data_IF_414057350207
#
_entry.id   IF_414057350207
#
_cell.length_a   1.000
_cell.length_b   1.000
_cell.length_c   1.000
_cell.angle_alpha   90.00
_cell.angle_beta   90.00
_cell.angle_gamma   90.00
#
_symmetry.space_group_name_H-M   'P 1'
#
loop_
_entity.id
_entity.type
_entity.pdbx_description
1 polymer ?
#
# COMPACT_ATOMS: atom_id res chain seq x y z
N UNK A 1 -4.14 8.02 -50.50
CA UNK A 1 -4.28 9.20 -50.27
C UNK A 1 -3.27 9.16 -48.97
N UNK A 2 -2.25 9.93 -48.94
CA UNK A 2 -1.29 9.89 -47.80
C UNK A 2 -1.37 9.84 -45.97
N UNK A 3 -1.35 8.65 -45.47
CA UNK A 3 -1.51 8.84 -43.81
C UNK A 3 -0.78 9.85 -43.52
N UNK A 4 -0.50 11.11 -43.50
CA UNK A 4 0.39 11.91 -42.30
C UNK A 4 0.87 10.97 -40.88
N UNK A 5 1.68 10.39 -40.87
CA UNK A 5 2.36 10.04 -39.28
C UNK A 5 2.02 11.44 -38.69
N UNK A 6 1.57 11.31 -37.47
CA UNK A 6 2.07 12.42 -36.63
C UNK A 6 3.05 12.54 -36.06
N UNK A 7 4.17 13.73 -36.32
CA UNK A 7 5.34 13.32 -35.43
C UNK A 7 5.28 13.29 -34.27
N UNK A 8 5.96 13.05 -33.31
CA UNK A 8 6.49 13.27 -31.96
C UNK A 8 6.22 14.96 -31.32
N UNK A 9 6.70 16.11 -32.32
CA UNK A 9 6.66 17.16 -32.10
C UNK A 9 5.04 17.50 -32.11
N UNK A 10 4.28 17.03 -33.30
CA UNK A 10 3.06 17.37 -33.31
C UNK A 10 2.13 16.80 -32.20
N UNK A 11 2.30 15.69 -31.40
CA UNK A 11 1.39 15.00 -30.74
C UNK A 11 2.01 15.69 -29.08
N UNK A 12 3.19 16.46 -29.10
CA UNK A 12 3.27 17.49 -27.92
C UNK A 12 2.81 18.99 -27.95
N UNK A 13 2.82 19.22 -29.41
CA UNK A 13 1.89 20.85 -29.63
C UNK A 13 0.56 20.38 -29.44
N UNK A 14 0.21 18.99 -29.61
CA UNK A 14 -1.51 18.97 -29.35
C UNK A 14 -2.04 18.56 -27.94
N UNK A 15 -1.09 18.45 -27.26
CA UNK A 15 -1.40 17.82 -25.89
C UNK A 15 -0.87 19.27 -24.88
N UNK A 16 -0.18 20.15 -25.47
CA UNK A 16 0.01 21.69 -24.90
C UNK A 16 -0.99 22.36 -25.34
N UNK A 17 -1.88 22.07 -26.09
CA UNK A 17 -2.64 23.39 -26.46
C UNK A 17 -4.25 23.46 -25.96
N UNK A 18 -4.70 21.76 -25.10
CA UNK A 18 -5.76 21.46 -24.25
C UNK A 18 -5.63 21.70 -23.50
N UNK A 19 -5.78 22.81 -22.45
CA UNK A 19 -5.95 22.85 -21.48
C UNK A 19 -6.05 21.89 -20.13
N UNK A 20 -5.49 21.15 -19.68
CA UNK A 20 -5.51 19.92 -18.38
C UNK A 20 -6.68 19.02 -19.33
N UNK A 21 -6.82 18.42 -20.18
CA UNK A 21 -7.21 17.61 -20.48
C UNK A 21 -6.61 16.42 -21.01
N UNK A 22 -6.50 15.35 -20.71
CA UNK A 22 -5.87 14.11 -21.39
C UNK A 22 -6.77 13.71 -22.54
N UNK A 23 -6.35 13.56 -23.53
CA UNK A 23 -6.45 12.63 -24.87
C UNK A 23 -6.21 11.60 -25.04
N UNK A 24 -7.07 10.26 -25.16
CA UNK A 24 -6.90 9.48 -25.76
C UNK A 24 -7.52 9.22 -27.40
N UNK A 25 -6.54 9.02 -27.86
CA UNK A 25 -5.56 8.53 -29.46
C UNK A 25 -6.39 6.84 -29.63
N UNK A 26 -7.15 7.24 -29.96
CA UNK A 26 -7.88 5.57 -30.83
C UNK A 26 -7.41 5.46 -31.94
N UNK A 27 -7.34 4.14 -32.95
CA UNK A 27 -7.33 3.98 -34.26
C UNK A 27 -8.56 3.16 -34.59
N UNK A 28 -9.54 2.87 -35.51
CA UNK A 28 -10.47 2.36 -35.75
C UNK A 28 -10.77 2.38 -37.36
N UNK A 29 -10.56 1.37 -38.09
CA UNK A 29 -10.12 1.05 -39.38
C UNK A 29 -9.98 2.02 -39.97
N UNK A 30 -8.55 2.64 -39.68
CA UNK A 30 -7.13 3.49 -39.89
C UNK A 30 -7.98 5.10 -40.07
N UNK A 31 -8.91 5.21 -39.12
CA UNK A 31 -9.10 6.75 -38.78
C UNK A 31 -8.97 6.74 -37.78
N UNK A 32 -7.83 8.07 -36.87
CA UNK A 32 -7.87 8.41 -35.80
C UNK A 32 -8.97 9.10 -35.43
N UNK A 33 -9.20 9.08 -34.39
CA UNK A 33 -10.30 9.60 -32.70
C UNK A 33 -9.98 9.87 -31.97
N UNK A 34 -9.77 11.16 -31.42
CA UNK A 34 -9.76 11.96 -30.37
C UNK A 34 -11.34 11.68 -29.14
N UNK A 35 -10.97 11.27 -27.92
CA UNK A 35 -12.08 11.39 -27.10
C UNK A 35 -11.61 12.11 -26.20
N UNK A 36 -11.96 13.31 -26.07
CA UNK A 36 -12.09 14.02 -24.50
C UNK A 36 -12.27 12.63 -23.48
N UNK A 37 -11.51 12.81 -22.91
CA UNK A 37 -11.57 12.28 -21.48
C UNK A 37 -11.74 13.48 -20.44
N UNK A 38 -12.85 13.78 -20.51
CA UNK A 38 -13.44 14.21 -18.83
C UNK A 38 -12.92 14.24 -17.63
N UNK A 39 -11.52 14.85 -17.77
CA UNK A 39 -10.54 14.19 -16.52
C UNK A 39 -11.17 14.52 -15.22
N UNK A 40 -11.83 13.18 -14.67
CA UNK A 40 -12.38 13.11 -13.81
C UNK A 40 -12.16 14.23 -12.60
N UNK A 41 -12.93 15.38 -12.12
CA UNK A 41 -12.70 16.73 -11.03
C UNK A 41 -11.63 15.84 -10.15
N UNK A 42 -10.59 15.66 -9.76
CA UNK A 42 -10.19 15.31 -8.56
C UNK A 42 -10.77 16.64 -7.18
N UNK A 43 -11.34 16.05 -6.37
CA UNK A 43 -11.82 16.98 -5.34
C UNK A 43 -10.66 17.79 -4.91
N UNK A 44 -11.09 19.27 -5.20
CA UNK A 44 -10.11 19.94 -4.27
C UNK A 44 -8.64 20.69 -6.13
N UNK A 45 -9.23 20.15 -7.12
CA UNK A 45 -8.23 19.97 -7.63
C UNK A 45 -6.81 19.68 -7.72
N UNK A 46 -6.62 20.36 -8.69
CA UNK A 46 -4.88 20.32 -9.09
C UNK A 46 -4.09 21.44 -8.44
N UNK A 47 -2.92 20.77 -7.35
CA UNK A 47 -1.96 21.95 -6.88
C UNK A 47 -1.45 22.19 -8.11
N UNK A 48 -0.59 23.02 -8.02
CA UNK A 48 -0.10 24.46 -9.06
C UNK A 48 1.12 23.82 -8.64
N UNK A 49 2.16 22.94 -9.42
CA UNK A 49 3.39 22.70 -9.12
C UNK A 49 4.38 24.23 -9.01
N UNK A 50 4.04 25.09 -9.58
CA UNK A 50 4.80 26.23 -9.38
C UNK A 50 5.00 27.10 -7.54
N UNK A 51 3.64 26.72 -7.40
CA UNK A 51 3.59 26.98 -6.03
C UNK A 51 4.08 26.13 -4.76
N UNK A 52 4.46 25.01 -5.33
CA UNK A 52 5.44 24.26 -4.19
C UNK A 52 6.31 24.62 -4.40
N UNK A 53 7.36 24.78 -3.17
CA UNK A 53 9.08 25.36 -2.85
C UNK A 53 9.40 24.27 -3.12
N UNK A 54 10.40 23.68 -3.47
CA UNK A 54 11.29 22.60 -3.91
C UNK A 54 12.23 22.15 -3.60
N UNK A 55 12.81 21.29 -2.30
CA UNK A 55 13.52 21.02 -1.44
C UNK A 55 13.77 21.51 -0.20
N UNK A 56 12.25 22.07 0.39
CA UNK A 56 12.20 22.90 1.02
C UNK A 56 11.71 22.14 2.16
N UNK A 57 10.96 20.58 2.23
CA UNK A 57 10.45 19.93 3.19
C UNK A 57 11.50 19.01 3.44
N UNK A 58 11.87 18.44 4.83
CA UNK A 58 13.38 17.48 4.99
C UNK A 58 12.33 16.03 4.49
N UNK A 59 13.07 15.01 4.05
CA UNK A 59 12.92 13.85 3.51
C UNK A 59 12.14 12.81 4.63
N UNK A 60 11.12 12.56 4.29
CA UNK A 60 10.16 11.52 5.02
C UNK A 60 11.19 10.12 4.83
N UNK A 61 11.74 10.06 6.21
CA UNK A 61 12.26 8.46 6.36
C UNK A 61 11.14 7.30 7.52
N UNK A 62 10.90 6.48 6.81
CA UNK A 62 10.05 5.47 7.20
C UNK A 62 10.71 4.76 8.48
N UNK A 63 10.32 5.32 9.86
CA UNK A 63 10.58 3.86 10.57
C UNK A 63 10.66 2.63 10.97
N UNK A 64 11.46 2.09 11.19
CA UNK A 64 11.04 0.66 11.35
C UNK A 64 9.68 -0.18 11.61
N UNK A 65 8.98 -0.80 11.18
CA UNK A 65 8.04 -1.28 11.98
C UNK A 65 8.02 -1.91 12.82
N UNK A 66 7.54 -1.82 14.25
CA UNK A 66 7.52 -2.36 15.51
C UNK A 66 6.94 -3.81 15.24
N UNK A 67 7.31 -4.75 15.93
CA UNK A 67 7.04 -6.23 16.01
C UNK A 67 5.73 -6.65 17.01
N UNK A 68 4.53 -7.20 16.95
CA UNK A 68 4.17 -7.20 17.97
C UNK A 68 4.43 -8.48 18.70
N UNK A 69 5.32 -9.76 18.43
CA UNK A 69 6.01 -10.38 19.01
C UNK A 69 6.98 -11.19 17.92
N UNK A 70 7.52 -12.61 18.31
CA UNK A 70 8.03 -13.42 17.97
C UNK A 70 6.69 -14.94 18.54
N UNK A 71 6.45 -15.58 17.66
CA UNK A 71 5.78 -17.32 17.52
C UNK A 71 6.62 -18.09 17.35
N UNK A 72 5.89 -19.41 17.66
CA UNK A 72 6.92 -20.66 18.18
C UNK A 72 6.43 -21.14 17.04
N UNK A 73 7.06 -21.59 15.71
CA UNK A 73 6.60 -22.70 14.68
C UNK A 73 6.72 -23.81 15.05
N UNK A 74 6.00 -24.65 13.98
CA UNK A 74 6.10 -26.41 13.90
C UNK A 74 7.15 -26.59 13.78
N UNK A 75 8.06 -27.23 14.97
CA UNK A 75 9.73 -27.66 14.63
C UNK A 75 10.81 -27.00 15.57
N UNK A 76 9.73 -26.20 16.60
CA UNK A 76 10.54 -24.87 17.62
C UNK A 76 10.94 -23.75 16.84
N UNK A 77 11.08 -23.40 15.71
CA UNK A 77 11.73 -22.46 14.63
C UNK A 77 10.88 -20.95 14.87
N UNK A 78 11.73 -19.40 15.32
CA UNK A 78 10.91 -19.13 15.53
C UNK A 78 10.79 -17.90 14.50
N UNK A 79 9.47 -17.07 14.17
CA UNK A 79 9.24 -16.30 13.35
C UNK A 79 8.70 -14.85 14.06
N UNK A 80 8.87 -13.89 13.35
CA UNK A 80 8.54 -13.35 13.75
C UNK A 80 6.93 -12.09 13.37
N UNK A 81 6.08 -11.67 13.86
CA UNK A 81 4.76 -11.79 14.36
C UNK A 81 4.50 -10.06 14.08
N UNK A 82 3.80 -9.82 13.27
CA UNK A 82 3.48 -8.66 13.16
C UNK A 82 1.86 -8.54 13.32
N UNK A 83 1.28 -7.47 13.54
CA UNK A 83 -0.19 -6.71 13.49
C UNK A 83 -0.17 -5.29 12.92
N UNK A 84 -0.60 -5.17 11.33
CA UNK A 84 -0.54 -3.93 10.89
C UNK A 84 -1.52 -3.55 10.45
N UNK A 85 -1.86 -2.55 10.75
CA UNK A 85 -3.31 -1.64 9.93
C UNK A 85 -2.99 -1.09 8.61
N UNK A 86 -4.10 -0.22 8.49
CA UNK A 86 -4.32 0.41 7.09
C UNK A 86 -4.80 1.38 7.82
N UNK A 87 -4.30 2.86 8.24
CA UNK A 87 -5.54 3.91 8.48
C UNK A 87 -5.04 5.22 7.70
N UNK A 88 -6.38 5.82 7.83
CA UNK A 88 -6.06 7.08 7.02
C UNK A 88 -5.71 7.97 8.43
N UNK A 89 -4.67 8.96 7.97
CA UNK A 89 -4.09 9.83 8.92
C UNK A 89 -3.91 11.57 7.78
N UNK A 90 -3.66 12.13 8.90
CA UNK A 90 -3.30 13.66 8.65
C UNK A 90 -1.42 13.63 8.70
N UNK A 91 -1.37 14.18 7.44
CA UNK A 91 0.56 13.75 7.40
C UNK A 91 1.04 15.41 6.54
N UNK A 92 1.96 15.69 6.95
CA UNK A 92 2.88 16.67 6.31
C UNK A 92 3.67 16.27 5.60
N UNK A 93 2.79 16.82 3.99
CA UNK A 93 3.99 15.81 3.08
C UNK A 93 4.96 17.33 2.56
N UNK A 94 3.72 17.85 1.71
CA UNK A 94 4.12 19.32 1.24
C UNK A 94 4.95 20.45 1.91
N UNK A 95 5.84 21.12 1.65
CA UNK A 95 6.19 22.21 2.26
C UNK A 95 4.93 22.96 3.42
N UNK A 96 6.08 23.09 4.76
CA UNK A 96 5.54 24.36 5.92
C UNK A 96 4.73 25.51 5.00
N UNK A 97 3.37 25.85 5.35
CA UNK A 97 2.42 26.64 4.53
C UNK A 97 1.52 25.92 3.65
N UNK A 98 1.92 25.18 3.40
CA UNK A 98 0.55 24.30 2.70
C UNK A 98 0.10 23.72 3.61
N UNK A 99 -1.38 22.83 3.17
CA UNK A 99 -2.70 22.38 4.16
C UNK A 99 -1.41 20.80 4.39
N UNK A 100 -1.51 20.01 5.66
CA UNK A 100 -1.70 18.66 6.09
C UNK A 100 -2.59 17.53 4.54
N UNK A 101 -1.93 16.96 4.43
CA UNK A 101 -2.40 16.00 3.19
C UNK A 101 -2.58 14.47 4.02
N UNK A 102 -4.28 14.49 3.67
CA UNK A 102 -4.52 13.26 4.36
C UNK A 102 -4.47 11.88 2.98
N UNK A 103 -3.93 10.97 3.80
CA UNK A 103 -3.44 9.71 3.53
C UNK A 103 -3.63 8.48 3.96
N UNK A 104 -3.82 7.32 3.73
CA UNK A 104 -3.66 6.04 4.26
C UNK A 104 -2.23 5.68 4.21
N UNK A 105 -1.99 5.00 5.51
CA UNK A 105 -0.40 4.38 5.56
C UNK A 105 -1.06 3.32 6.55
N UNK A 106 0.09 2.47 6.48
CA UNK A 106 0.46 1.10 7.06
C UNK A 106 1.44 1.50 8.66
N UNK A 107 0.89 0.88 9.53
CA UNK A 107 0.97 0.88 10.62
C UNK A 107 0.89 0.04 11.44
N UNK A 108 1.71 -0.29 13.16
CA UNK A 108 2.08 -1.40 13.84
C UNK A 108 0.53 -0.98 14.61
N UNK A 109 -0.48 -2.00 14.86
CA UNK A 109 -1.54 -2.04 15.96
C UNK A 109 -1.10 -2.20 17.27
N UNK A 110 -0.27 -2.98 17.70
CA UNK A 110 0.13 -3.25 18.70
C UNK A 110 1.17 -3.05 18.85
N UNK A 111 1.54 -2.79 20.01
CA UNK A 111 3.69 -2.95 20.12
C UNK A 111 3.92 -2.62 21.63
N UNK A 112 4.54 -4.09 22.49
CA UNK A 112 5.15 -4.17 23.30
C UNK A 112 6.48 -2.60 23.37
N UNK A 113 6.59 -3.15 21.70
CA UNK A 113 8.33 -2.35 21.63
C UNK A 113 7.72 -0.36 21.79
N UNK A 114 6.87 -0.40 20.77
CA UNK A 114 6.32 1.34 20.81
C UNK A 114 5.79 1.79 22.08
N UNK A 115 6.20 1.26 22.84
CA UNK A 115 5.40 2.04 24.30
C UNK A 115 4.10 2.22 24.10
N UNK A 116 3.53 1.63 23.31
CA UNK A 116 1.80 1.96 23.22
C UNK A 116 1.54 3.26 22.33
N UNK A 117 2.67 3.74 21.54
CA UNK A 117 2.54 4.33 20.18
C UNK A 117 1.92 3.92 19.15
N UNK A 118 0.77 3.85 18.31
CA UNK A 118 0.68 3.94 16.92
C UNK A 118 1.49 4.77 16.13
N UNK A 119 1.99 4.47 15.22
CA UNK A 119 2.82 4.77 14.23
C UNK A 119 2.90 4.43 13.16
N UNK A 120 1.42 5.14 12.49
CA UNK A 120 0.87 5.13 10.89
C UNK A 120 2.00 6.09 10.17
N UNK A 121 2.12 6.05 9.04
CA UNK A 121 3.44 6.93 7.93
C UNK A 121 2.92 6.76 6.27
N UNK A 122 3.35 7.72 5.82
CA UNK A 122 2.98 7.41 4.09
C UNK A 122 4.84 8.30 3.77
N UNK A 123 5.49 7.29 3.65
CA UNK A 123 5.38 6.28 2.89
C UNK A 123 5.32 5.36 4.04
N UNK A 124 4.79 4.26 4.49
CA UNK A 124 4.48 3.06 5.46
C UNK A 124 5.76 2.65 6.38
N UNK A 125 5.48 2.43 7.07
CA UNK A 125 7.14 1.69 8.28
C UNK A 125 7.74 0.90 7.92
N UNK A 126 8.87 0.34 7.57
CA UNK A 126 9.90 -0.52 6.93
C UNK A 126 9.73 -1.95 7.69
N UNK A 127 9.78 -2.88 7.19
CA UNK A 127 9.72 -4.03 7.86
C UNK A 127 11.13 -4.26 7.48
N UNK A 128 11.56 -4.93 8.73
CA UNK A 128 12.80 -5.78 8.65
C UNK A 128 13.28 -6.92 8.79
N UNK A 129 13.20 -8.03 8.04
CA UNK A 129 13.34 -9.07 7.93
C UNK A 129 14.84 -10.25 8.09
N UNK A 130 14.52 -11.22 8.38
CA UNK A 130 16.06 -12.02 7.93
C UNK A 130 16.05 -12.98 7.37
N UNK A 131 16.61 -13.23 6.60
CA UNK A 131 17.07 -14.87 5.54
C UNK A 131 17.06 -15.87 6.56
N UNK A 132 15.58 -16.97 5.72
CA UNK A 132 15.51 -18.20 6.18
C UNK A 132 14.43 -17.77 8.15
N UNK A 133 14.45 -16.50 8.51
CA UNK A 133 13.22 -16.05 9.37
C UNK A 133 12.30 -15.57 9.24
N UNK A 134 11.21 -16.73 8.94
CA UNK A 134 9.73 -16.40 8.54
C UNK A 134 9.51 -15.08 9.52
N UNK A 135 8.30 -14.62 8.90
CA UNK A 135 7.76 -13.44 9.24
C UNK A 135 6.17 -13.89 9.02
N UNK A 136 5.25 -13.61 9.77
CA UNK A 136 4.00 -13.70 9.97
C UNK A 136 3.12 -12.75 10.18
N UNK A 137 2.40 -12.33 9.46
CA UNK A 137 1.41 -10.80 9.69
C UNK A 137 0.06 -11.48 9.45
N UNK A 138 -0.51 -10.30 10.49
CA UNK A 138 -1.91 -9.85 10.63
C UNK A 138 -2.35 -8.68 9.99
N UNK A 139 -2.68 -8.60 8.71
CA UNK A 139 -2.97 -6.96 7.74
C UNK A 139 -4.70 -6.98 8.12
N UNK A 140 -4.50 -5.99 8.75
CA UNK A 140 -5.71 -5.32 9.18
C UNK A 140 -6.40 -4.19 8.23
N UNK A 141 -7.73 -3.78 8.15
CA UNK A 141 -8.45 -3.04 7.25
C UNK A 141 -9.18 -2.48 8.52
N UNK A 142 -8.10 -1.05 9.03
CA UNK A 142 -8.93 0.16 9.83
C UNK A 142 -9.36 1.44 9.10
N UNK A 143 -9.74 1.60 7.51
CA UNK A 143 -10.22 2.22 6.98
C UNK A 143 -11.80 2.69 7.79
N UNK A 144 -11.50 3.42 9.02
CA UNK A 144 -12.59 3.49 9.92
C UNK A 144 -12.68 4.81 10.42
N UNK A 145 -13.66 5.72 10.84
CA UNK A 145 -13.80 6.83 11.55
C UNK A 145 -13.24 6.55 13.06
N UNK A 146 -13.70 7.53 14.46
CA UNK A 146 -13.60 7.72 15.61
C UNK A 146 -14.65 6.79 16.11
N UNK A 147 -15.89 6.58 15.66
CA UNK A 147 -17.09 6.07 15.74
C UNK A 147 -17.38 4.90 15.64
N UNK A 148 -16.26 3.94 14.47
CA UNK A 148 -16.01 2.98 14.07
C UNK A 148 -17.11 2.31 12.66
N UNK A 149 -17.29 3.81 12.34
CA UNK A 149 -17.88 3.71 10.86
C UNK A 149 -16.70 3.37 9.74
N UNK A 150 -17.12 3.32 8.42
CA UNK A 150 -15.90 2.99 7.45
C UNK A 150 -16.33 4.54 7.15
N UNK A 151 -15.14 4.32 6.63
CA UNK A 151 -14.32 5.73 5.19
C UNK A 151 -14.55 5.31 3.89
N UNK A 152 -14.96 6.46 3.04
CA UNK A 152 -14.82 6.49 1.98
C UNK A 152 -13.14 6.37 0.92
N UNK A 153 -13.53 5.71 -0.56
CA UNK A 153 -11.98 6.06 -0.85
C UNK A 153 -11.63 7.92 -0.66
N UNK A 154 -10.74 7.79 -1.32
CA UNK A 154 -10.04 9.64 -1.12
C UNK A 154 -9.96 9.88 -2.26
N UNK A 155 -9.87 9.00 -3.59
CA UNK A 155 -10.61 9.19 -4.64
C UNK A 155 -11.39 8.71 -5.31
N UNK A 156 -11.81 9.12 -6.56
CA UNK A 156 -13.03 8.40 -7.57
C UNK A 156 -12.76 6.75 -7.74
N UNK A 157 -13.39 5.73 -7.16
CA UNK A 157 -13.19 4.35 -7.85
C UNK A 157 -13.82 4.56 -9.66
N UNK A 158 -12.54 3.59 -10.46
CA UNK A 158 -12.88 3.72 -11.61
C UNK A 158 -13.53 1.96 -11.59
N UNK A 159 -15.23 2.11 -11.67
CA UNK A 159 -15.49 1.17 -12.20
C UNK A 159 -16.01 0.69 -13.15
N UNK A 160 -15.60 1.38 -14.23
CA UNK A 160 -15.21 0.59 -15.79
C UNK A 160 -14.07 -0.66 -15.81
N UNK A 161 -13.64 -0.63 -14.86
CA UNK A 161 -12.56 -1.76 -14.86
C UNK A 161 -13.32 -3.03 -14.14
N UNK A 162 -12.61 -4.12 -14.49
CA UNK A 162 -13.11 -5.44 -13.28
C UNK A 162 -12.35 -4.80 -12.18
N UNK A 163 -13.19 -5.24 -11.02
CA UNK A 163 -13.17 -4.25 -9.99
C UNK A 163 -13.74 -4.92 -8.65
N UNK A 164 -13.76 -4.71 -7.53
CA UNK A 164 -13.77 -5.09 -6.07
C UNK A 164 -15.09 -4.58 -6.15
N UNK A 165 -16.12 -4.99 -5.77
CA UNK A 165 -17.48 -4.88 -5.90
C UNK A 165 -18.19 -4.92 -4.58
N UNK A 166 -18.41 -4.35 -3.35
CA UNK A 166 -18.98 -4.62 -2.32
C UNK A 166 -20.46 -4.79 -2.69
N UNK A 167 -21.08 -3.76 -3.05
CA UNK A 167 -22.10 -3.76 -3.61
C UNK A 167 -23.32 -4.40 -4.33
N UNK A 168 -22.17 -5.30 -4.69
CA UNK A 168 -22.72 -6.83 -6.21
C UNK A 168 -22.73 -7.66 -4.78
N UNK A 169 -22.61 -7.76 -3.57
CA UNK A 169 -23.29 -8.56 -2.46
C UNK A 169 -22.69 -10.06 -2.90
N UNK A 170 -22.68 -11.35 -2.60
CA UNK A 170 -21.97 -12.47 -2.45
C UNK A 170 -22.02 -13.00 -2.96
N UNK A 171 -22.68 -12.57 -4.24
CA UNK A 171 -22.94 -13.08 -5.79
C UNK A 171 -22.40 -12.59 -6.73
N UNK A 172 -21.98 -11.08 -6.67
CA UNK A 172 -21.13 -10.41 -7.97
C UNK A 172 -20.08 -9.82 -7.45
N UNK A 173 -19.30 -10.21 -6.41
CA UNK A 173 -18.16 -9.34 -5.52
C UNK A 173 -16.93 -8.74 -6.73
N UNK A 174 -16.79 -9.20 -8.03
CA UNK A 174 -16.22 -8.91 -8.81
C UNK A 174 -15.85 -9.11 -10.47
N UNK A 175 -17.62 -8.06 -10.54
CA UNK A 175 -17.73 -7.36 -12.00
C UNK A 175 -16.66 -7.04 -12.96
N UNK A 176 -17.15 -6.91 -14.35
CA UNK A 176 -16.35 -6.26 -14.74
C UNK A 176 -17.69 -5.22 -15.22
N UNK A 177 -17.30 -4.20 -15.00
CA UNK A 177 -17.61 -3.29 -14.53
C UNK A 177 -18.35 -2.10 -15.71
N UNK A 178 -19.69 -1.39 -15.39
CA UNK A 178 -20.53 -0.77 -15.90
C UNK A 178 -21.49 0.19 -15.31
N UNK A 179 -20.78 0.18 -13.80
CA UNK A 179 -21.54 1.05 -12.99
C UNK A 179 -21.64 2.44 -13.29
N UNK A 180 -22.71 3.38 -13.45
CA UNK A 180 -22.22 4.59 -13.70
C UNK A 180 -22.67 5.67 -12.37
N UNK A 181 -23.07 5.13 -11.50
CA UNK A 181 -22.84 5.96 -10.16
C UNK A 181 -21.55 5.64 -9.43
N UNK A 182 -21.03 6.52 -8.70
CA UNK A 182 -20.09 6.60 -7.74
C UNK A 182 -20.06 5.85 -7.10
N UNK A 183 -19.15 4.89 -6.90
CA UNK A 183 -19.31 4.21 -5.57
C UNK A 183 -18.27 4.98 -4.81
N UNK A 184 -19.17 5.01 -3.10
CA UNK A 184 -18.52 6.11 -2.25
C UNK A 184 -18.67 5.01 -0.38
N UNK A 185 -19.11 3.78 -0.93
CA UNK A 185 -18.74 2.67 -0.13
C UNK A 185 -17.59 2.54 0.59
N UNK A 186 -17.27 1.57 1.55
CA UNK A 186 -16.35 0.88 2.23
C UNK A 186 -14.80 0.67 1.73
N UNK A 187 -13.81 0.65 2.18
CA UNK A 187 -12.79 0.60 1.35
C UNK A 187 -12.23 -0.71 1.42
N UNK A 188 -12.58 -1.71 -0.08
CA UNK A 188 -11.77 -3.11 0.04
C UNK A 188 -10.36 -3.43 -0.01
N UNK A 189 -9.27 -3.71 0.72
CA UNK A 189 -7.93 -3.82 0.99
C UNK A 189 -7.42 -5.50 0.65
N UNK A 190 -6.37 -6.04 0.09
CA UNK A 190 -5.55 -6.48 0.34
C UNK A 190 -4.47 -6.60 0.09
N UNK A 191 -3.54 -6.92 0.94
CA UNK A 191 -2.18 -6.47 0.76
C UNK A 191 -1.20 -7.70 0.20
N UNK A 192 -0.39 -7.02 -0.72
CA UNK A 192 0.53 -7.82 -1.62
C UNK A 192 1.89 -7.76 -1.20
N UNK A 193 2.71 -8.56 -0.83
CA UNK A 193 4.48 -8.59 -0.80
C UNK A 193 4.83 -8.77 -1.75
N UNK A 194 5.35 -7.46 -3.13
CA UNK A 194 5.50 -7.35 -3.99
C UNK A 194 7.47 -7.99 -4.14
N UNK A 195 7.78 -8.64 -5.15
CA UNK A 195 8.67 -9.32 -5.02
C UNK A 195 9.04 -10.71 -4.29
N UNK A 196 7.97 -10.77 -3.37
CA UNK A 196 8.38 -12.38 -2.48
C UNK A 196 8.49 -13.39 -2.93
N UNK A 197 9.78 -14.03 -2.70
CA UNK A 197 9.65 -15.58 -3.64
C UNK A 197 9.30 -16.43 -2.43
N UNK A 198 8.61 -17.55 -3.21
CA UNK A 198 8.22 -19.40 -1.96
C UNK A 198 7.25 -18.65 -1.45
N UNK A 199 6.24 -17.87 -1.80
CA UNK A 199 4.74 -17.39 -0.81
C UNK A 199 3.82 -17.81 -1.78
N UNK A 200 3.31 -18.78 -1.03
CA UNK A 200 2.05 -19.68 -1.15
C UNK A 200 0.47 -18.33 -1.70
N UNK A 201 -0.04 -18.71 -2.84
CA UNK A 201 -1.32 -18.01 -3.27
C UNK A 201 -2.11 -17.70 -2.02
N UNK A 202 -1.82 -18.35 -0.90
CA UNK A 202 -2.80 -18.30 0.36
C UNK A 202 -2.01 -16.98 1.46
N UNK A 203 -0.84 -16.44 0.75
CA UNK A 203 -0.42 -15.45 1.25
C UNK A 203 0.25 -14.32 0.69
N UNK A 204 -0.01 -14.50 -0.84
CA UNK A 204 0.33 -13.82 -1.66
C UNK A 204 -0.04 -12.38 -1.76
N UNK A 205 -1.66 -12.03 -0.97
CA UNK A 205 -2.15 -10.75 -1.10
C UNK A 205 -3.29 -10.98 -2.77
N UNK A 206 -3.67 -12.32 -2.99
CA UNK A 206 -4.76 -12.70 -4.14
C UNK A 206 -5.74 -10.85 -4.41
N UNK A 207 -5.99 -10.72 -5.25
CA UNK A 207 -6.64 -9.76 -5.83
C UNK A 207 -8.02 -9.52 -5.13
N UNK A 208 -8.71 -10.50 -5.89
CA UNK A 208 -10.30 -11.03 -5.53
C UNK A 208 -10.38 -11.67 -3.97
N UNK A 209 -9.10 -11.53 -3.12
CA UNK A 209 -9.17 -11.91 -1.70
C UNK A 209 -9.44 -10.83 -0.81
N UNK A 210 -9.75 -9.62 -1.24
CA UNK A 210 -10.32 -8.49 -0.25
C UNK A 210 -11.33 -8.64 0.33
N UNK A 211 -10.70 -7.83 1.68
CA UNK A 211 -11.84 -7.71 2.38
C UNK A 211 -12.50 -6.41 3.03
N UNK A 212 -13.67 -5.74 3.62
CA UNK A 212 -13.59 -4.53 3.78
C UNK A 212 -13.42 -4.32 5.47
N UNK A 213 -13.33 -3.44 6.09
CA UNK A 213 -13.37 -3.29 7.63
C UNK A 213 -14.16 -3.75 8.00
N UNK A 214 -13.64 -4.14 9.46
CA UNK A 214 -14.77 -4.78 10.10
C UNK A 214 -15.81 -2.96 11.04
N UNK A 215 -16.28 -2.29 10.26
CA UNK A 215 -17.43 -1.31 10.68
C UNK A 215 -18.41 -1.78 11.27
N UNK A 216 -18.51 -0.66 11.55
CA UNK A 216 -19.97 -0.48 12.63
C UNK A 216 -21.90 -0.18 11.29
N UNK A 217 -21.13 0.11 10.55
CA UNK A 217 -22.52 0.56 9.73
C UNK A 217 -22.34 0.28 7.92
N UNK A 218 -21.58 -1.22 8.21
CA UNK A 218 -21.52 -1.90 6.77
C UNK A 218 -23.11 -2.12 6.16
N UNK A 219 -23.30 -1.47 4.96
CA UNK A 219 -24.68 -2.20 4.16
C UNK A 219 -24.57 -3.41 4.61
N UNK A 220 -25.73 -4.05 4.93
CA UNK A 220 -26.37 -5.06 5.09
C UNK A 220 -26.40 -6.11 3.52
N UNK A 221 -26.67 -5.52 2.46
CA UNK A 221 -26.58 -6.00 1.40
C UNK A 221 -25.07 -5.93 0.66
N UNK A 222 -24.13 -5.57 1.44
CA UNK A 222 -22.64 -5.66 0.40
C UNK A 222 -21.99 -7.04 0.86
N UNK A 223 -21.04 -7.21 0.18
CA UNK A 223 -19.93 -8.66 0.04
C UNK A 223 -19.32 -7.84 1.27
N UNK A 224 -18.92 -8.21 2.05
CA UNK A 224 -17.95 -8.07 2.84
C UNK A 224 -16.52 -8.41 2.78
N UNK A 225 -16.60 -9.53 1.96
CA UNK A 225 -15.25 -9.92 1.16
C UNK A 225 -15.49 -10.54 -0.16
N UNK A 226 -13.80 -10.30 -1.02
CA UNK A 226 -13.97 -11.10 -1.93
C UNK A 226 -14.36 -12.22 -2.54
N UNK A 227 -14.21 -12.97 -3.97
CA UNK A 227 -14.61 -13.84 -4.28
C UNK A 227 -14.19 -15.49 -3.83
N UNK A 228 -12.50 -14.95 -3.50
CA UNK A 228 -11.58 -15.74 -3.01
C UNK A 228 -11.04 -16.00 -1.78
N UNK A 229 -11.94 -15.08 -0.69
CA UNK A 229 -11.29 -14.83 0.42
C UNK A 229 -11.67 -15.53 1.28
N UNK A 230 -12.72 -16.66 1.18
CA UNK A 230 -12.43 -17.56 2.38
C UNK A 230 -11.98 -18.92 2.23
N UNK A 231 -11.40 -18.65 0.35
CA UNK A 231 -11.11 -20.28 0.05
C UNK A 231 -9.56 -20.18 0.29
N UNK A 232 -8.97 -18.87 0.21
CA UNK A 232 -7.69 -19.19 0.96
C UNK A 232 -7.48 -18.88 2.22
N UNK A 233 -8.34 -18.36 3.01
CA UNK A 233 -8.43 -18.57 4.19
C UNK A 233 -8.83 -20.09 4.50
N UNK A 234 -8.83 -20.74 4.56
CA UNK A 234 -9.15 -21.88 4.67
C UNK A 234 -8.14 -22.60 4.15
N UNK A 235 -7.26 -22.62 3.37
CA UNK A 235 -5.84 -23.20 2.98
C UNK A 235 -4.97 -22.10 3.81
N UNK A 236 -5.09 -20.95 4.20
CA UNK A 236 -4.03 -20.78 5.06
C UNK A 236 -3.91 -21.70 6.58
N UNK A 237 -5.40 -21.55 6.76
CA UNK A 237 -5.98 -22.19 8.28
C UNK A 237 -5.19 -23.60 8.14
N UNK A 238 -5.48 -24.79 6.89
CA UNK A 238 -4.59 -25.52 7.08
C UNK A 238 -3.23 -25.97 6.78
N UNK A 239 -2.79 -25.09 6.16
CA UNK A 239 -1.39 -24.81 6.11
C UNK A 239 -0.44 -24.44 7.59
N UNK A 240 -0.89 -23.73 7.54
CA UNK A 240 -0.18 -22.54 9.06
C UNK A 240 -1.00 -22.43 10.19
N UNK A 241 -2.29 -22.95 10.34
CA UNK A 241 -2.78 -22.99 11.44
C UNK A 241 -3.28 -21.25 12.05
N UNK A 242 -3.32 -20.41 11.11
CA UNK A 242 -3.88 -19.06 10.69
C UNK A 242 -5.35 -18.84 10.72
N UNK A 243 -5.65 -18.00 11.26
CA UNK A 243 -7.20 -17.48 11.31
C UNK A 243 -6.63 -15.98 10.20
N UNK A 244 -7.91 -15.94 9.61
CA UNK A 244 -8.76 -15.09 8.80
C UNK A 244 -10.29 -14.74 9.64
N UNK A 245 -10.43 -13.16 9.30
CA UNK A 245 -11.96 -13.04 9.74
C UNK A 245 -12.17 -11.56 9.42
N UNK A 246 -13.50 -11.09 10.06
CA UNK A 246 -13.94 -9.35 9.41
C UNK A 246 -12.73 -8.57 10.14
N UNK A 247 -12.15 -7.74 8.82
CA UNK A 247 -11.58 -6.64 8.97
C UNK A 247 -9.98 -7.03 8.60
N UNK A 248 -9.59 -8.54 8.48
CA UNK A 248 -8.63 -8.87 8.66
C UNK A 248 -7.98 -10.37 8.04
N UNK A 249 -6.67 -10.38 7.36
CA UNK A 249 -6.03 -11.70 6.75
C UNK A 249 -4.91 -12.04 7.39
N UNK A 250 -4.09 -13.15 7.81
CA UNK A 250 -3.12 -13.35 8.18
C UNK A 250 -1.80 -14.17 7.26
N UNK A 251 -1.12 -13.55 6.71
CA UNK A 251 0.17 -13.78 5.62
C UNK A 251 0.96 -14.85 6.12
N UNK A 252 1.90 -15.37 5.55
CA UNK A 252 3.31 -15.90 5.56
C UNK A 252 3.98 -16.08 4.96
N UNK A 253 5.20 -15.52 5.19
CA UNK A 253 6.06 -15.16 3.96
C UNK A 253 7.25 -15.82 4.80
N UNK A 254 8.32 -17.00 3.94
CA UNK A 254 9.05 -17.71 3.94
C UNK A 254 10.62 -17.41 4.40
N UNK A 255 10.38 -15.78 3.65
CA UNK A 255 11.87 -15.51 3.43
C UNK A 255 13.16 -16.41 3.66
N UNK A 256 12.85 -17.02 2.18
CA UNK A 256 13.87 -18.21 2.07
C UNK A 256 14.63 -17.55 0.09
N UNK A 257 14.62 -16.21 0.32
CA UNK A 257 15.17 -15.92 -0.88
C UNK A 257 16.48 -14.85 -0.61
N UNK A 258 17.05 -14.30 -1.38
CA UNK A 258 18.56 -13.99 -1.18
C UNK A 258 18.22 -12.43 -0.79
N UNK A 259 18.94 -11.53 -0.22
CA UNK A 259 18.66 -10.19 0.38
C UNK A 259 18.25 -9.21 -0.61
N UNK A 260 17.46 -8.52 -0.09
CA UNK A 260 16.50 -7.56 -0.98
C UNK A 260 15.87 -6.71 -0.88
N UNK A 261 15.63 -5.81 -1.24
CA UNK A 261 14.43 -4.87 -1.16
C UNK A 261 13.10 -4.90 -1.59
N UNK A 262 12.85 -5.43 -0.69
CA UNK A 262 10.85 -5.55 -1.72
C UNK A 262 10.79 -4.34 -0.94
N UNK A 263 9.09 -4.55 -1.25
CA UNK A 263 7.95 -3.59 -1.24
C UNK A 263 6.59 -4.00 -0.42
N UNK A 264 5.71 -3.38 0.25
CA UNK A 264 4.09 -4.43 0.31
C UNK A 264 3.69 -2.44 0.53
N UNK A 265 2.57 -2.57 -0.09
CA UNK A 265 1.36 -2.36 -0.83
C UNK A 265 -0.40 -2.95 -1.05
N UNK A 266 -1.08 -2.43 -1.45
CA UNK A 266 -2.46 -2.67 -1.72
C UNK A 266 -2.57 -3.04 -2.79
N UNK A 267 -3.50 -4.17 -3.24
CA UNK A 267 -3.48 -4.80 -4.42
C UNK A 267 -5.08 -5.27 -4.51
N UNK A 268 -6.01 -4.97 -3.98
CA UNK A 268 -7.34 -4.92 -4.15
C UNK A 268 -8.03 -4.76 -5.68
N UNK A 269 -8.43 -5.69 -6.40
CA UNK A 269 -9.01 -5.92 -7.60
C UNK A 269 -9.41 -4.65 -8.23
N UNK A 270 -8.97 -4.57 -9.26
CA UNK A 270 -9.31 -3.49 -10.26
C UNK A 270 -8.98 -1.48 -9.29
N UNK A 271 -8.59 -1.76 -7.60
CA UNK A 271 -8.27 -0.56 -7.33
C UNK A 271 -6.81 -0.69 -6.55
N UNK A 272 -5.48 -1.09 -7.40
CA UNK A 272 -4.49 -1.17 -7.17
C UNK A 272 -4.18 0.06 -7.18
N UNK A 273 -4.24 0.66 -8.21
CA UNK A 273 -3.42 2.17 -8.55
C UNK A 273 -4.39 3.18 -7.50
N UNK A 274 -5.36 3.01 -7.72
CA UNK A 274 -6.18 4.02 -6.34
C UNK A 274 -5.97 4.38 -4.84
N UNK A 275 -5.72 2.58 -4.40
CA UNK A 275 -5.57 2.65 -3.07
C UNK A 275 -3.99 2.89 -3.05
N UNK A 276 -3.09 2.92 -3.82
CA UNK A 276 -1.34 3.00 -3.44
C UNK A 276 -1.03 4.30 -3.49
N UNK A 277 -1.86 4.91 -4.52
CA UNK A 277 -1.83 6.15 -4.63
C UNK A 277 -2.22 6.90 -3.65
N UNK A 278 -2.85 6.38 -2.86
CA UNK A 278 -3.82 7.12 -1.57
C UNK A 278 -2.59 7.39 -0.49
N UNK A 279 -1.45 6.59 -0.33
CA UNK A 279 -0.42 6.47 0.48
C UNK A 279 0.22 4.88 0.74
N UNK A 280 -0.38 3.81 1.00
CA UNK A 280 -0.38 2.66 1.85
C UNK A 280 0.77 1.71 0.75
N UNK A 281 1.92 2.45 0.67
CA UNK A 281 3.13 1.58 0.53
C UNK A 281 4.24 1.53 1.68
N UNK A 282 4.94 0.16 2.14
CA UNK A 282 6.39 0.54 2.47
C UNK A 282 6.79 -0.67 2.26
N UNK A 283 8.63 -0.37 2.54
CA UNK A 283 9.27 -1.49 2.41
C UNK A 283 9.44 -2.68 2.90
N UNK A 284 9.95 -3.86 2.80
CA UNK A 284 10.40 -4.90 3.29
C UNK A 284 11.76 -5.34 3.36
N UNK A 285 12.54 -5.22 3.78
CA UNK A 285 13.84 -5.18 3.66
C UNK A 285 14.05 -7.09 4.21
N UNK A 286 14.78 -7.59 3.32
CA UNK A 286 15.74 -9.43 3.51
C UNK A 286 16.86 -9.15 3.83
N UNK A 287 17.07 -9.45 5.12
CA UNK A 287 18.72 -9.32 5.35
C UNK A 287 19.18 -10.65 5.63
N UNK A 288 20.63 -10.84 5.43
CA UNK A 288 21.66 -11.94 5.30
C UNK A 288 21.09 -12.78 4.27
N UNK A 289 21.70 -13.09 2.99
CA UNK A 289 21.59 -14.06 2.03
C UNK A 289 22.27 -14.98 2.44
N UNK A 290 22.22 -16.03 1.33
CA UNK A 290 23.48 -17.46 1.83
C UNK A 290 24.69 -17.20 1.42
N UNK A 291 24.84 -15.97 1.32
CA UNK A 291 26.78 -15.87 1.53
C UNK A 291 27.12 -15.13 2.67
N UNK A 292 25.74 -14.76 3.41
CA UNK A 292 26.34 -14.72 4.90
C UNK A 292 26.24 -12.95 5.31
N UNK A 293 25.84 -12.08 4.07
CA UNK A 293 25.46 -10.53 4.69
C UNK A 293 24.34 -10.30 5.14
N UNK A 294 25.11 -10.15 6.49
CA UNK A 294 23.92 -9.80 7.37
C UNK A 294 23.49 -8.57 7.75
N UNK A 295 24.63 -7.48 7.27
CA UNK A 295 24.65 -6.03 7.78
C UNK A 295 25.33 -5.16 7.22
N UNK A 296 24.74 -4.01 6.30
CA UNK A 296 25.28 -2.78 5.80
C UNK A 296 26.60 -2.29 6.67
N UNK A 297 27.57 -2.09 6.45
CA UNK A 297 28.67 -1.68 7.20
C UNK A 297 29.55 -0.30 7.05
N UNK A 298 29.15 0.69 7.26
CA UNK A 298 30.16 1.67 6.78
C UNK A 298 31.83 1.43 6.83
N UNK A 299 32.25 1.50 5.60
CA UNK A 299 33.52 1.14 5.20
C UNK A 299 34.85 1.65 6.19
N UNK A 300 34.61 3.47 6.25
CA UNK A 300 35.73 4.09 7.26
C UNK A 300 35.31 3.99 8.37
N UNK A 301 34.54 3.92 9.26
CA UNK A 301 33.99 3.85 10.84
C UNK A 301 33.27 2.20 11.10
N UNK A 302 33.49 1.22 10.18
CA UNK A 302 33.20 0.11 10.57
C UNK A 302 31.80 -0.07 11.28
N UNK A 303 31.04 0.63 11.63
CA UNK A 303 29.58 1.60 12.12
C UNK A 303 28.76 0.09 11.44
N UNK A 304 27.92 -0.41 11.98
CA UNK A 304 26.66 -1.27 11.09
C UNK A 304 25.79 -0.07 10.95
N UNK A 305 25.12 -0.04 9.83
CA UNK A 305 23.62 0.65 9.59
C UNK A 305 22.58 0.35 10.22
N UNK A 306 21.82 0.62 10.84
CA UNK A 306 20.60 0.62 11.31
C UNK A 306 19.27 1.54 10.73
N UNK A 307 18.53 0.84 10.41
CA UNK A 307 17.09 1.80 10.48
C UNK A 307 16.66 2.55 11.68
N UNK A 308 15.83 3.59 11.20
CA UNK A 308 15.08 4.27 11.78
C UNK A 308 14.70 3.50 12.95
N UNK A 309 14.46 3.77 14.36
CA UNK A 309 13.31 2.80 15.12
C UNK A 309 12.16 3.97 14.91
N UNK A 310 11.06 3.05 15.34
CA UNK A 310 9.61 4.05 15.41
C UNK A 310 10.06 4.20 17.22
N UNK A 311 9.98 6.15 16.49
CA UNK A 311 9.80 6.89 17.79
C UNK A 311 8.89 7.55 18.53
N UNK A 312 8.95 6.59 19.88
CA UNK A 312 7.78 7.00 21.17
C UNK A 312 7.32 8.32 20.88
N UNK A 313 7.38 9.84 20.39
CA UNK A 313 7.13 10.60 20.10
C UNK A 313 8.22 11.67 18.73
N UNK A 314 7.47 12.38 18.18
CA UNK A 314 8.52 13.09 16.92
C UNK A 314 9.72 13.30 17.15
N UNK A 315 10.48 13.91 18.23
CA UNK A 315 11.70 14.48 18.93
C UNK A 315 12.57 13.22 18.78
N UNK A 316 11.71 11.87 19.09
CA UNK A 316 13.21 10.66 19.31
C UNK A 316 13.16 9.92 18.03
N UNK A 317 12.50 10.57 16.73
CA UNK A 317 12.43 9.50 15.53
C UNK A 317 14.26 9.31 15.29
N UNK A 318 15.35 10.37 15.55
CA UNK A 318 16.65 10.20 15.70
C UNK A 318 17.34 10.75 17.15
N UNK A 319 17.57 9.69 17.76
CA UNK A 319 18.51 9.42 18.71
C UNK A 319 19.97 10.53 18.62
N UNK A 320 19.77 11.11 19.85
CA UNK A 320 21.03 12.12 19.11
C UNK A 320 22.29 11.80 18.93
N UNK A 321 22.68 10.36 19.05
CA UNK A 321 23.82 9.94 19.11
C UNK A 321 23.92 8.52 18.14
N UNK A 322 23.25 8.62 17.23
CA UNK A 322 23.21 7.44 16.34
C UNK A 322 22.97 8.19 14.68
N UNK A 323 23.99 7.54 13.83
CA UNK A 323 24.21 7.87 12.61
C UNK A 323 23.41 6.72 11.91
N UNK A 324 22.60 7.17 10.70
CA UNK A 324 21.71 5.86 9.73
C UNK A 324 22.50 6.15 8.81
N UNK A 325 23.28 5.40 8.23
CA UNK A 325 23.78 5.14 6.61
C UNK A 325 22.78 4.81 5.85
N UNK A 326 21.87 3.75 5.97
CA UNK A 326 21.03 3.05 5.48
C UNK A 326 19.64 4.09 5.61
N UNK A 327 18.49 4.57 4.49
CA UNK A 327 17.56 5.62 4.16
C UNK A 327 17.00 5.03 2.90
N UNK A 328 15.85 3.65 3.30
CA UNK A 328 14.90 3.53 2.22
C UNK A 328 14.15 4.95 1.54
N UNK A 329 14.16 5.08 0.49
CA UNK A 329 13.74 6.23 -0.16
C UNK A 329 12.89 6.07 -0.91
N UNK A 330 11.02 6.34 -0.88
CA UNK A 330 9.92 5.88 -1.74
C UNK A 330 10.04 7.36 -2.67
N UNK A 331 9.75 7.20 -3.76
CA UNK A 331 9.83 8.25 -5.18
C UNK A 331 8.11 8.10 -5.55
N UNK A 332 7.67 8.84 -4.75
CA UNK A 332 6.12 8.95 -5.06
C UNK A 332 5.47 10.18 -5.89
N UNK A 333 4.48 10.16 -6.93
CA UNK A 333 3.54 11.75 -7.04
C UNK A 333 2.46 12.11 -6.75
#
# INVERSE_FOLDING_TARGET
MGTRRLSRRDFLRISSGAGGGLLFVGQIGGRLFTVPVAAAQIPGGTLDPGAVTKYATPLLIPPVMPRAGTLTMPGGKPADYYEISMRQISQQILPAGLPATTVWGYGAVTSASSRGLLVHNAPSLTIESTWKRPVRIKWINELVDEDGNHLPHLLPVDQTLHWANPPGGPGNTDPRGDSQEPYTGPVPIVTHLHGAAGVGDESDGYAEAWYLPAANDLPADHATTGTWYSFFAGKAATKFGVEWGPGFATFHYPNDQRESTLWYHDHTLGMTRLNVYAGPAGFFLVRGGPEGDKAIVDSRTGTTAVLPSPAPNENDMFPPNKTYYEIPIAVQD
#
